data_IF_154570208768
#
_entry.id   IF_154570208768
#
_cell.length_a   1.000
_cell.length_b   1.000
_cell.length_c   1.000
_cell.angle_alpha   90.00
_cell.angle_beta   90.00
_cell.angle_gamma   90.00
#
_symmetry.space_group_name_H-M   'P 1'
#
loop_
_entity.id
_entity.type
_entity.pdbx_description
1 polymer ?
#
# COMPACT_ATOMS: atom_id res chain seq x y z
N UNK A 1 -14.60 1.29 7.24
CA UNK A 1 -13.68 -0.02 6.23
C UNK A 1 -12.70 -0.04 7.31
N UNK A 2 -11.83 -1.24 6.97
CA UNK A 2 -10.51 -1.50 7.74
C UNK A 2 -9.49 -1.20 7.51
N UNK A 3 -8.57 -0.96 8.65
CA UNK A 3 -7.30 -0.40 7.93
C UNK A 3 -6.56 -0.63 7.25
N UNK A 4 -7.00 -2.04 6.70
CA UNK A 4 -6.18 -2.62 5.44
C UNK A 4 -6.32 -2.50 4.75
N UNK A 5 -7.98 -2.32 3.97
CA UNK A 5 -8.71 -1.38 3.11
C UNK A 5 -8.37 -0.11 2.47
N UNK A 6 -7.97 0.65 3.42
CA UNK A 6 -7.61 1.86 3.51
C UNK A 6 -6.27 2.13 2.93
N UNK A 7 -5.26 1.46 3.57
CA UNK A 7 -3.83 1.25 3.36
C UNK A 7 -3.33 0.91 1.80
N UNK A 8 -4.43 -0.07 1.22
CA UNK A 8 -4.21 -0.60 -0.17
C UNK A 8 -5.01 0.41 -0.98
N UNK A 9 -6.31 0.72 -0.92
CA UNK A 9 -6.84 2.32 -1.71
C UNK A 9 -6.02 3.53 -1.63
N UNK A 10 -4.97 3.85 -1.15
CA UNK A 10 -4.32 4.73 -0.54
C UNK A 10 -2.62 4.76 -1.33
N UNK A 11 -2.12 3.17 -1.03
CA UNK A 11 -1.28 3.07 -1.64
C UNK A 11 -1.23 2.74 -3.62
N UNK A 12 -1.78 2.07 -3.74
CA UNK A 12 -2.32 2.06 -4.87
C UNK A 12 -2.12 3.74 -5.65
N UNK A 13 -3.16 4.77 -5.31
CA UNK A 13 -2.99 5.53 -5.95
C UNK A 13 -1.36 6.16 -5.88
N UNK A 14 -0.01 6.29 -4.96
CA UNK A 14 0.60 6.62 -4.43
C UNK A 14 1.74 5.61 -6.02
N UNK A 15 1.34 4.67 -6.25
CA UNK A 15 1.91 3.82 -7.02
C UNK A 15 1.83 4.43 -8.34
N UNK A 16 0.19 3.92 -8.72
CA UNK A 16 0.10 5.25 -9.40
C UNK A 16 0.17 6.44 -10.16
N UNK A 17 0.62 7.03 -9.31
CA UNK A 17 0.85 8.59 -9.51
C UNK A 17 2.67 8.54 -9.87
N UNK A 18 3.46 7.79 -9.06
CA UNK A 18 4.65 7.64 -8.82
C UNK A 18 6.00 5.97 -9.19
N UNK A 19 4.76 5.11 -9.38
CA UNK A 19 5.48 3.99 -10.25
C UNK A 19 5.85 3.21 -8.56
N UNK A 20 5.83 1.52 -9.02
CA UNK A 20 5.88 0.79 -7.89
C UNK A 20 7.12 0.56 -7.47
N UNK A 21 8.72 0.91 -8.19
CA UNK A 21 9.80 0.66 -7.99
C UNK A 21 10.15 2.54 -6.95
N UNK A 22 9.47 3.46 -7.03
CA UNK A 22 10.00 5.01 -6.77
C UNK A 22 8.94 5.00 -5.20
N UNK A 23 8.03 4.31 -4.90
CA UNK A 23 7.55 4.31 -3.55
C UNK A 23 8.23 3.79 -2.45
N UNK A 24 7.99 3.74 -0.89
CA UNK A 24 8.77 3.12 -0.32
C UNK A 24 7.60 3.17 0.68
N UNK A 25 8.08 1.76 1.39
CA UNK A 25 6.88 1.92 2.97
C UNK A 25 7.26 2.95 3.57
N UNK A 26 8.09 3.77 3.84
CA UNK A 26 7.96 5.06 4.54
C UNK A 26 7.09 6.19 3.63
N UNK A 27 7.47 5.97 2.60
CA UNK A 27 6.28 7.46 1.66
C UNK A 27 4.55 6.69 1.82
N UNK A 28 4.70 5.62 2.03
CA UNK A 28 3.14 5.15 2.05
C UNK A 28 2.73 5.36 3.36
N UNK A 29 3.41 5.48 4.26
CA UNK A 29 3.45 5.77 5.82
C UNK A 29 3.49 7.09 5.98
N UNK A 30 3.97 8.28 5.60
CA UNK A 30 4.23 9.39 5.99
C UNK A 30 2.53 10.35 4.92
N UNK A 31 2.24 9.58 3.65
CA UNK A 31 1.36 9.99 2.85
C UNK A 31 -0.09 9.36 3.47
N UNK A 32 -0.23 8.25 4.74
CA UNK A 32 -1.35 7.84 5.30
C UNK A 32 -1.59 8.99 6.71
N UNK A 33 -0.56 9.25 7.25
CA UNK A 33 -0.10 10.16 8.36
C UNK A 33 -0.05 8.67 9.32
N UNK A 34 0.07 7.98 9.06
CA UNK A 34 0.32 6.25 10.09
C UNK A 34 1.87 6.09 10.22
N UNK A 35 2.71 5.30 11.77
CA UNK A 35 3.57 4.65 11.83
C UNK A 35 3.97 3.95 10.85
N UNK A 36 5.09 3.55 10.37
CA UNK A 36 5.38 2.16 9.25
C UNK A 36 4.96 1.12 10.16
N UNK A 37 5.43 0.94 11.34
CA UNK A 37 4.47 -0.08 12.46
C UNK A 37 3.17 -0.60 11.66
N UNK A 38 2.49 0.39 11.72
CA UNK A 38 1.10 0.21 11.65
C UNK A 38 0.65 -0.49 10.47
N UNK A 39 1.68 0.32 9.23
CA UNK A 39 1.67 -0.73 8.19
C UNK A 39 2.23 -2.63 7.89
N UNK A 40 2.78 -2.61 8.87
CA UNK A 40 3.63 -4.04 9.26
C UNK A 40 2.83 -4.72 9.71
N UNK A 41 1.89 -4.32 10.44
CA UNK A 41 0.92 -4.95 11.07
C UNK A 41 -0.28 -5.64 10.17
N UNK A 42 -0.53 -4.76 9.17
CA UNK A 42 -0.84 -5.50 7.89
C UNK A 42 -0.78 -5.80 6.71
N UNK A 43 0.66 -5.92 6.30
CA UNK A 43 1.44 -5.97 5.32
C UNK A 43 2.71 -6.49 5.78
N UNK A 44 3.51 -7.78 6.07
CA UNK A 44 4.69 -8.00 5.68
C UNK A 44 5.60 -7.33 4.99
N UNK A 45 5.76 -7.16 3.64
CA UNK A 45 6.20 -6.12 3.09
C UNK A 45 5.69 -5.49 1.86
N UNK A 46 6.13 -4.79 1.37
CA UNK A 46 5.89 -4.10 -0.18
C UNK A 46 5.24 -4.97 -1.29
N UNK A 47 5.94 -5.87 -1.25
CA UNK A 47 5.73 -7.10 -2.34
C UNK A 47 4.58 -7.60 -1.99
N UNK A 48 3.81 -7.70 -0.77
CA UNK A 48 2.61 -8.64 -0.62
C UNK A 48 1.78 -7.13 -0.83
N UNK A 49 1.68 -6.29 -0.54
CA UNK A 49 0.95 -4.61 -0.78
C UNK A 49 0.77 -4.93 -2.06
N UNK A 50 2.08 -4.43 -3.13
CA UNK A 50 1.78 -5.04 -4.23
C UNK A 50 0.81 -6.16 -4.99
N UNK A 51 1.41 -7.47 -4.65
CA UNK A 51 0.43 -8.32 -4.88
C UNK A 51 -1.45 -8.70 -4.71
N UNK A 52 -1.27 -8.37 -3.61
CA UNK A 52 -2.85 -7.97 -3.21
C UNK A 52 -3.61 -6.83 -4.04
N UNK A 53 -2.54 -5.75 -4.42
CA UNK A 53 -3.47 -4.53 -5.34
C UNK A 53 -3.59 -5.23 -6.88
N UNK A 54 -2.40 -5.82 -7.55
CA UNK A 54 -2.43 -6.68 -8.87
C UNK A 54 -3.57 -7.99 -8.88
N UNK A 55 -3.56 -8.41 -7.63
CA UNK A 55 -4.69 -9.58 -7.69
C UNK A 55 -5.72 -8.77 -7.89
N UNK A 56 -6.33 -7.75 -7.11
CA UNK A 56 -7.75 -6.76 -7.22
C UNK A 56 -8.13 -6.25 -8.71
N UNK A 57 -7.39 -5.67 -9.54
CA UNK A 57 -7.28 -5.37 -10.27
C UNK A 57 -7.44 -6.71 -11.58
N UNK A 58 -7.21 -7.66 -10.88
CA UNK A 58 -6.55 -8.72 -12.59
C UNK A 58 -8.39 -9.40 -12.28
N UNK A 59 -9.14 -9.26 -11.09
CA UNK A 59 -9.97 -10.52 -10.71
C UNK A 59 -11.79 -8.92 -10.93
N UNK A 60 -11.65 -8.04 -11.05
CA UNK A 60 -12.64 -7.05 -11.49
C UNK A 60 -12.90 -6.62 -12.87
#
# INVERSE_FOLDING_TARGET
MEVKDYIITEADKLFCQYGFKSVTMDDIAKHLGVSKKTIYQNFKDKNELINILIRDRILN
#
